data_IF_878291561135
#
_entry.id   IF_878291561135
#
_cell.length_a   1.000
_cell.length_b   1.000
_cell.length_c   1.000
_cell.angle_alpha   90.00
_cell.angle_beta   90.00
_cell.angle_gamma   90.00
#
_symmetry.space_group_name_H-M   'P 1'
#
loop_
_entity.id
_entity.type
_entity.pdbx_description
1 polymer ?
#
# COMPACT_ATOMS: atom_id res chain seq x y z
N UNK A 1 -21.05 -8.15 -10.16
CA UNK A 1 -19.84 -8.39 -10.39
C UNK A 1 -19.65 -7.86 -12.23
N UNK A 2 -20.69 -7.15 -12.97
CA UNK A 2 -19.92 -6.80 -14.10
C UNK A 2 -19.41 -5.85 -13.80
N UNK A 3 -19.23 -5.01 -13.30
CA UNK A 3 -18.65 -3.58 -13.02
C UNK A 3 -16.80 -4.33 -12.59
N UNK A 4 -16.92 -4.60 -11.62
CA UNK A 4 -15.22 -5.29 -11.48
C UNK A 4 -14.93 -6.07 -12.26
N UNK A 5 -15.43 -6.82 -13.43
CA UNK A 5 -14.81 -7.70 -14.23
C UNK A 5 -14.29 -7.17 -15.48
N UNK A 6 -15.46 -6.02 -16.00
CA UNK A 6 -14.99 -5.02 -16.93
C UNK A 6 -14.16 -4.47 -16.89
N UNK A 7 -13.76 -3.62 -15.25
CA UNK A 7 -12.95 -2.42 -15.36
C UNK A 7 -12.08 -2.89 -14.32
N UNK A 8 -11.89 -4.27 -13.88
CA UNK A 8 -10.17 -4.61 -12.46
C UNK A 8 -9.95 -5.79 -13.41
N UNK A 9 -10.66 -7.18 -12.88
CA UNK A 9 -10.21 -8.40 -13.36
C UNK A 9 -9.48 -8.26 -14.98
N UNK A 10 -10.05 -7.53 -15.93
CA UNK A 10 -9.94 -7.69 -17.27
C UNK A 10 -8.48 -7.23 -17.29
N UNK A 11 -8.13 -6.50 -16.63
CA UNK A 11 -6.25 -5.93 -16.24
C UNK A 11 -5.68 -6.96 -15.51
N UNK A 12 -6.07 -7.71 -15.02
CA UNK A 12 -5.33 -8.76 -14.18
C UNK A 12 -4.50 -9.86 -15.15
N UNK A 13 -3.05 -9.55 -14.88
CA UNK A 13 -2.59 -11.38 -16.13
C UNK A 13 -2.67 -12.26 -15.31
N UNK A 14 -3.17 -13.70 -16.30
CA UNK A 14 -3.91 -14.86 -16.02
C UNK A 14 -2.60 -15.50 -15.56
N UNK A 15 -1.38 -15.19 -15.43
CA UNK A 15 -0.08 -16.30 -14.61
C UNK A 15 0.45 -15.81 -13.43
N UNK A 16 0.79 -14.30 -13.46
CA UNK A 16 0.93 -13.68 -12.37
C UNK A 16 0.07 -13.09 -11.29
N UNK A 17 -1.05 -13.19 -12.06
CA UNK A 17 -2.34 -12.25 -11.06
C UNK A 17 -2.45 -10.98 -10.97
N UNK A 18 -0.89 -10.29 -11.33
CA UNK A 18 -0.87 -8.75 -10.99
C UNK A 18 -1.50 -8.25 -12.06
N UNK A 19 -2.49 -6.93 -11.53
CA UNK A 19 -2.93 -5.96 -12.66
C UNK A 19 -2.01 -4.65 -12.94
N UNK A 20 -2.36 -4.60 -14.39
CA UNK A 20 -1.68 -3.31 -15.14
C UNK A 20 -2.59 -2.11 -15.12
N UNK A 21 -2.26 -0.92 -15.12
CA UNK A 21 -2.80 0.03 -14.91
C UNK A 21 -3.08 1.00 -16.58
N UNK A 22 -1.91 0.94 -17.06
CA UNK A 22 -1.87 2.01 -17.68
C UNK A 22 -0.59 1.02 -19.40
N UNK A 23 -1.66 0.50 -19.95
CA UNK A 23 -1.05 -0.10 -20.64
C UNK A 23 -0.57 0.18 -21.91
N UNK A 24 -1.12 1.79 -22.10
CA UNK A 24 -0.53 2.26 -23.20
C UNK A 24 0.90 2.81 -23.30
N UNK A 25 1.39 3.59 -21.83
CA UNK A 25 2.81 3.63 -21.25
C UNK A 25 3.59 3.06 -21.03
N UNK A 26 3.19 2.24 -19.87
CA UNK A 26 3.83 1.29 -19.18
C UNK A 26 2.96 -0.11 -19.36
N UNK A 27 2.97 -0.54 -20.29
CA UNK A 27 2.17 -2.10 -20.79
C UNK A 27 2.40 -3.32 -19.81
N UNK A 28 3.38 -3.48 -18.72
CA UNK A 28 3.78 -4.74 -18.42
C UNK A 28 4.38 -4.33 -16.73
N UNK A 29 3.60 -2.75 -16.56
CA UNK A 29 4.40 -2.41 -14.85
C UNK A 29 3.32 -2.85 -13.92
N UNK A 30 3.24 -3.03 -12.91
CA UNK A 30 2.38 -3.44 -11.96
C UNK A 30 2.77 -2.78 -10.80
N UNK A 31 2.50 -1.65 -10.43
CA UNK A 31 2.67 -1.19 -8.97
C UNK A 31 2.37 -1.39 -7.81
N UNK A 32 2.71 -1.73 -7.00
CA UNK A 32 2.56 -2.27 -5.62
C UNK A 32 0.79 -2.09 -4.89
N UNK A 33 1.00 -0.44 -4.75
CA UNK A 33 0.14 0.20 -4.28
C UNK A 33 -1.31 0.03 -5.31
N UNK A 34 -1.36 0.48 -6.57
CA UNK A 34 -2.31 0.09 -7.32
C UNK A 34 -3.29 -1.49 -7.31
N UNK A 35 -2.06 -2.45 -7.30
CA UNK A 35 -2.56 -4.08 -6.92
C UNK A 35 -2.99 -4.24 -6.16
N UNK A 36 -3.08 -3.61 -4.90
CA UNK A 36 -3.36 -3.75 -3.66
C UNK A 36 -4.98 -3.08 -3.70
N UNK A 37 -4.69 -1.86 -4.33
CA UNK A 37 -5.97 -1.45 -4.17
C UNK A 37 -7.00 -2.20 -5.29
N UNK A 38 -6.80 -2.73 -6.58
CA UNK A 38 -7.29 -3.60 -7.11
C UNK A 38 -8.15 -4.79 -6.55
N UNK A 39 -6.91 -5.29 -5.37
CA UNK A 39 -7.24 -6.52 -5.18
C UNK A 39 -8.79 -6.08 -4.04
N UNK A 40 -8.04 -4.80 -3.32
CA UNK A 40 -9.31 -4.56 -1.83
C UNK A 40 -10.52 -4.48 -3.25
N UNK A 41 -10.95 -4.11 -4.36
CA UNK A 41 -12.62 -4.21 -4.57
C UNK A 41 -12.60 -5.65 -5.16
N UNK A 42 -11.67 -6.42 -5.34
CA UNK A 42 -12.23 -7.95 -5.78
C UNK A 42 -12.73 -8.36 -4.58
N UNK A 43 -11.68 -7.97 -2.95
CA UNK A 43 -12.15 -8.86 -1.73
C UNK A 43 -13.41 -8.79 -1.32
N UNK A 44 -13.49 -7.03 -1.71
CA UNK A 44 -14.83 -6.60 -1.48
C UNK A 44 -15.72 -7.41 -2.34
N UNK A 45 -15.85 -8.05 -3.47
CA UNK A 45 -16.94 -8.54 -4.01
C UNK A 45 -16.96 -10.20 -3.58
N UNK A 46 -15.87 -10.31 -3.16
CA UNK A 46 -15.67 -11.88 -2.62
C UNK A 46 -16.40 -12.18 -1.20
N UNK A 47 -16.17 -10.95 -0.07
CA UNK A 47 -16.70 -10.90 1.09
C UNK A 47 -18.42 -10.98 0.73
N UNK A 48 -18.81 -9.77 -0.22
CA UNK A 48 -20.11 -9.93 -0.64
C UNK A 48 -21.11 -11.13 -1.13
N UNK A 49 -20.21 -11.35 -1.79
CA UNK A 49 -20.73 -13.28 -2.26
C UNK A 49 -20.83 -14.31 -1.67
N UNK A 50 -19.69 -14.34 -0.48
CA UNK A 50 -19.74 -15.36 0.60
C UNK A 50 -20.81 -14.97 1.53
N UNK A 51 -21.25 -13.82 1.68
CA UNK A 51 -22.36 -13.53 2.75
C UNK A 51 -23.80 -13.45 2.08
N UNK A 52 -23.86 -13.44 0.94
CA UNK A 52 -25.04 -14.05 0.12
C UNK A 52 -25.70 -14.67 -0.74
N UNK A 53 -24.12 -15.91 -0.63
CA UNK A 53 -24.52 -16.84 -1.83
C UNK A 53 -25.45 -17.82 -1.36
N UNK A 54 -26.91 -17.64 -2.05
CA UNK A 54 -28.19 -18.75 -1.78
C UNK A 54 -27.69 -19.87 -2.63
N UNK A 55 -27.20 -20.60 -3.92
CA UNK A 55 -26.66 -20.64 -4.82
C UNK A 55 -25.28 -21.25 -4.82
N UNK A 56 -25.26 -22.51 -5.50
CA UNK A 56 -23.92 -22.93 -5.39
C UNK A 56 -23.05 -21.96 -6.87
N UNK A 57 -23.80 -21.72 -7.66
CA UNK A 57 -23.42 -20.61 -8.42
C UNK A 57 -22.57 -19.75 -8.20
N UNK A 58 -22.55 -19.01 -6.82
CA UNK A 58 -22.41 -17.50 -5.83
C UNK A 58 -21.31 -18.39 -4.98
N UNK A 59 -21.36 -19.30 -4.49
CA UNK A 59 -20.06 -20.15 -3.88
C UNK A 59 -19.07 -20.40 -5.03
N UNK A 60 -19.30 -20.70 -6.02
CA UNK A 60 -18.22 -20.93 -7.59
C UNK A 60 -17.63 -19.49 -7.49
N UNK A 61 -18.46 -18.49 -7.91
CA UNK A 61 -18.20 -17.03 -8.15
C UNK A 61 -17.45 -16.47 -6.59
N UNK A 62 -17.45 -16.83 -5.93
CA UNK A 62 -16.66 -16.05 -4.40
C UNK A 62 -15.51 -16.73 -4.67
N UNK A 63 -15.57 -18.04 -4.74
CA UNK A 63 -14.38 -19.01 -4.57
C UNK A 63 -12.87 -18.38 -5.37
N UNK A 64 -13.53 -18.31 -6.91
CA UNK A 64 -12.77 -17.71 -8.23
C UNK A 64 -12.23 -16.14 -7.44
N UNK A 65 -12.93 -15.48 -7.29
CA UNK A 65 -12.74 -13.75 -6.41
C UNK A 65 -11.69 -13.99 -5.62
N UNK A 66 -11.82 -14.94 -4.72
CA UNK A 66 -11.18 -15.32 -3.52
C UNK A 66 -9.50 -15.75 -3.67
N UNK A 67 -9.15 -16.31 -5.02
CA UNK A 67 -8.08 -17.01 -5.75
C UNK A 67 -7.57 -16.04 -6.33
N UNK A 68 -8.47 -15.25 -6.99
CA UNK A 68 -7.69 -14.06 -7.85
C UNK A 68 -7.10 -12.92 -6.46
N UNK A 69 -7.45 -12.49 -5.45
CA UNK A 69 -7.00 -12.12 -4.54
C UNK A 69 -5.79 -12.48 -4.18
N UNK A 70 -5.92 -14.05 -3.63
CA UNK A 70 -4.60 -14.54 -3.13
C UNK A 70 -3.41 -14.87 -4.22
N UNK A 71 -3.83 -14.94 -5.71
CA UNK A 71 -2.32 -15.25 -6.16
C UNK A 71 -2.60 -13.92 -6.44
N UNK A 72 -2.75 -12.56 -6.75
CA UNK A 72 -2.21 -11.37 -6.73
C UNK A 72 -1.64 -10.69 -5.68
N UNK A 73 -1.85 -11.17 -4.39
CA UNK A 73 -0.97 -10.73 -3.00
C UNK A 73 -0.08 -11.67 -2.48
N UNK A 74 -0.01 -12.97 -3.36
CA UNK A 74 1.36 -13.77 -3.15
C UNK A 74 1.89 -13.13 -4.67
N UNK A 75 1.33 -13.15 -5.52
CA UNK A 75 2.62 -12.24 -6.29
C UNK A 75 3.45 -11.12 -6.41
N UNK A 76 2.85 -10.02 -5.42
CA UNK A 76 3.75 -9.15 -4.96
C UNK A 76 4.27 -9.32 -3.80
N UNK A 77 3.86 -10.26 -3.21
CA UNK A 77 5.16 -11.26 -1.70
C UNK A 77 5.83 -11.50 -2.85
N UNK A 78 6.10 -12.15 -3.65
CA UNK A 78 7.24 -12.82 -4.17
C UNK A 78 8.38 -11.86 -5.10
N UNK A 79 7.77 -10.66 -5.34
CA UNK A 79 8.01 -9.38 -6.01
C UNK A 79 8.91 -9.12 -4.76
N UNK A 80 8.63 -8.69 -3.95
CA UNK A 80 8.99 -8.07 -2.59
C UNK A 80 10.22 -9.35 -2.18
N UNK A 81 9.91 -10.61 -2.03
CA UNK A 81 10.86 -11.64 -1.81
C UNK A 81 12.19 -11.56 -2.17
N UNK A 82 12.44 -11.11 -3.76
CA UNK A 82 13.20 -11.50 -4.48
C UNK A 82 14.05 -10.46 -4.31
N UNK A 83 13.71 -9.23 -3.54
CA UNK A 83 14.81 -8.26 -2.90
C UNK A 83 14.91 -8.54 -1.30
N UNK A 84 14.81 -9.44 -1.04
CA UNK A 84 15.17 -9.79 0.23
C UNK A 84 16.56 -9.50 0.99
N UNK A 85 17.67 -9.47 0.15
CA UNK A 85 18.77 -8.38 1.02
C UNK A 85 18.61 -7.20 0.07
N UNK A 86 17.42 -6.40 -0.35
CA UNK A 86 17.96 -5.25 0.29
C UNK A 86 17.13 -4.85 1.49
N UNK A 87 15.58 -5.48 1.45
CA UNK A 87 15.56 -5.38 2.83
C UNK A 87 15.83 -5.67 3.73
N UNK A 88 16.87 -6.84 4.31
CA UNK A 88 17.88 -7.07 5.11
C UNK A 88 18.79 -5.88 5.13
N UNK A 89 19.32 -5.19 4.16
CA UNK A 89 20.09 -3.80 4.25
C UNK A 89 19.13 -2.89 5.01
N UNK A 90 18.37 -2.69 4.54
CA UNK A 90 17.17 -0.92 4.93
C UNK A 90 16.97 -1.27 6.22
N UNK A 91 16.99 -3.05 7.03
CA UNK A 91 16.48 -2.57 8.80
C UNK A 91 17.21 -2.15 9.44
N UNK A 92 18.89 -1.82 8.49
CA UNK A 92 20.04 -1.88 9.17
C UNK A 92 20.37 0.13 9.07
N UNK A 93 20.35 0.01 7.79
CA UNK A 93 20.80 1.20 7.04
C UNK A 93 19.37 2.54 6.41
N UNK A 94 18.87 2.13 6.20
CA UNK A 94 17.27 3.22 5.84
C UNK A 94 17.83 3.66 4.96
N UNK A 95 18.77 3.66 4.01
CA UNK A 95 19.09 3.92 3.00
C UNK A 95 17.53 4.08 1.70
N UNK A 96 17.95 5.00 0.82
CA UNK A 96 16.83 4.72 -0.96
C UNK A 96 17.62 3.48 -1.17
N UNK A 97 18.55 3.50 -1.46
CA UNK A 97 19.04 2.89 -2.75
C UNK A 97 18.56 0.77 -1.98
N UNK A 98 18.54 0.86 -0.77
CA UNK A 98 18.24 -0.38 -0.18
C UNK A 98 16.83 -0.57 -0.18
N UNK A 99 15.86 0.34 -0.58
CA UNK A 99 14.38 0.55 -0.82
C UNK A 99 13.89 -0.86 -1.21
N UNK A 100 12.55 -1.24 -1.34
CA UNK A 100 12.00 -2.02 -1.90
C UNK A 100 11.08 -1.43 -3.38
N UNK A 101 11.38 -1.98 -4.59
CA UNK A 101 10.78 -1.07 -5.59
C UNK A 101 9.00 -1.25 -5.47
N UNK A 102 9.21 0.01 -5.91
CA UNK A 102 7.72 0.60 -5.81
C UNK A 102 6.29 0.00 -7.39
N UNK A 103 7.43 -0.46 -7.76
CA UNK A 103 6.49 -1.36 -9.23
C UNK A 103 7.56 -2.53 -9.61
N UNK A 104 7.21 -3.58 -10.50
CA UNK A 104 7.59 -4.77 -10.95
C UNK A 104 7.25 -4.92 -12.63
N UNK A 105 7.39 -5.99 -13.18
CA UNK A 105 6.78 -6.50 -14.18
C UNK A 105 5.88 -7.47 -13.82
N UNK A 106 4.38 -7.25 -14.48
CA UNK A 106 2.99 -8.10 -14.27
C UNK A 106 3.37 -9.45 -15.42
N UNK A 107 4.90 -9.46 -16.10
CA UNK A 107 4.77 -10.73 -16.50
C UNK A 107 5.81 -11.71 -16.10
N UNK A 108 6.65 -11.47 -15.49
CA UNK A 108 7.86 -11.96 -14.67
C UNK A 108 8.09 -11.86 -13.41
N UNK A 109 7.43 -10.73 -12.92
CA UNK A 109 7.87 -10.31 -11.49
C UNK A 109 9.32 -9.85 -11.34
N UNK A 110 9.90 -9.24 -12.13
CA UNK A 110 11.28 -8.78 -12.28
C UNK A 110 11.16 -7.11 -11.89
N UNK A 111 12.14 -6.75 -11.42
CA UNK A 111 12.49 -5.00 -11.32
C UNK A 111 12.18 -4.88 -12.88
N UNK A 112 11.66 -3.01 -13.33
CA UNK A 112 11.23 -3.09 -14.53
C UNK A 112 12.25 -1.79 -14.80
N UNK A 113 12.93 -1.39 -13.85
CA UNK A 113 13.70 -0.02 -13.36
C UNK A 113 14.40 -0.05 -12.99
N UNK A 114 16.20 0.62 -12.40
CA UNK A 114 17.14 0.99 -11.85
C UNK A 114 16.47 1.10 -10.50
N UNK A 115 17.67 1.11 -9.45
CA UNK A 115 17.64 1.50 -8.20
C UNK A 115 17.52 3.10 -7.81
N UNK A 116 18.19 3.63 -8.68
CA UNK A 116 18.08 5.00 -8.47
C UNK A 116 17.02 5.74 -9.34
N UNK A 117 16.69 4.97 -10.53
CA UNK A 117 15.82 5.85 -11.76
C UNK A 117 13.98 5.93 -11.42
N UNK A 118 13.92 5.63 -10.12
CA UNK A 118 12.63 5.65 -9.67
C UNK A 118 12.38 6.54 -8.11
N UNK A 119 11.31 7.24 -7.99
CA UNK A 119 10.68 7.14 -6.37
C UNK A 119 10.28 5.89 -6.00
N UNK A 120 11.40 4.64 -5.72
CA UNK A 120 11.07 4.04 -5.28
C UNK A 120 10.23 3.73 -3.80
N UNK A 121 11.11 4.35 -2.68
CA UNK A 121 11.07 4.19 -1.20
C UNK A 121 9.41 4.62 -0.66
N UNK A 122 8.61 3.67 -1.16
CA UNK A 122 7.29 4.12 -0.79
C UNK A 122 6.90 2.95 0.25
N UNK A 123 6.75 3.56 1.71
CA UNK A 123 6.70 3.23 3.25
C UNK A 123 5.23 3.16 3.46
N UNK A 124 4.19 4.11 2.35
CA UNK A 124 2.59 3.66 2.35
C UNK A 124 2.06 2.46 1.37
N UNK A 125 2.91 2.15 0.28
CA UNK A 125 2.68 1.01 -0.49
C UNK A 125 2.84 -0.23 0.45
N UNK A 126 3.81 -0.70 1.11
CA UNK A 126 4.46 -2.08 1.54
C UNK A 126 3.49 -2.08 2.67
N UNK A 127 3.38 -0.22 3.80
CA UNK A 127 2.46 -0.50 4.40
C UNK A 127 0.73 -1.42 4.31
N UNK A 128 0.36 -0.41 3.30
CA UNK A 128 -1.10 -0.71 2.44
C UNK A 128 -1.08 -2.10 1.98
N UNK A 129 0.36 -3.08 1.34
CA UNK A 129 0.16 -4.08 1.51
C UNK A 129 0.02 -5.07 2.75
N UNK A 130 0.83 -4.90 3.88
CA UNK A 130 0.43 -5.45 5.05
C UNK A 130 -0.73 -5.21 5.73
N UNK A 131 -1.17 -4.30 5.73
CA UNK A 131 -2.65 -4.12 6.10
C UNK A 131 -3.81 -4.73 5.14
N UNK A 132 -3.53 -4.58 4.14
CA UNK A 132 -4.76 -5.61 2.85
C UNK A 132 -4.11 -7.34 3.28
N UNK A 133 -3.18 -7.57 3.43
CA UNK A 133 -2.77 -9.09 3.92
C UNK A 133 -3.34 -9.48 5.13
N UNK A 134 -2.93 -8.74 6.57
CA UNK A 134 -4.19 -9.00 7.43
C UNK A 134 -5.70 -9.01 7.31
N UNK A 135 -6.18 -7.78 7.01
CA UNK A 135 -7.43 -8.34 6.46
C UNK A 135 -8.23 -9.12 5.81
N UNK A 136 -7.55 -9.75 4.65
CA UNK A 136 -7.61 -10.83 3.83
C UNK A 136 -7.40 -12.35 4.49
N UNK A 137 -6.15 -12.55 5.32
CA UNK A 137 -6.00 -13.58 6.25
C UNK A 137 -7.29 -13.55 7.26
N UNK A 138 -7.66 -12.24 8.04
CA UNK A 138 -9.11 -12.62 8.79
C UNK A 138 -9.98 -12.94 8.71
N UNK A 139 -10.41 -13.05 7.13
CA UNK A 139 -11.50 -12.82 6.11
C UNK A 139 -11.70 -14.69 6.19
N UNK A 140 -10.69 -14.98 6.08
CA UNK A 140 -10.07 -16.73 5.88
C UNK A 140 -9.74 -16.64 4.65
N UNK A 141 -8.67 -16.18 4.05
CA UNK A 141 -7.84 -16.16 3.03
C UNK A 141 -6.50 -16.70 2.94
N UNK A 142 -6.18 -17.90 2.75
CA UNK A 142 -4.64 -17.39 2.81
C UNK A 142 -3.44 -17.24 1.98
N UNK A 143 -2.72 -16.19 2.43
CA UNK A 143 -2.24 -15.58 1.29
C UNK A 143 -0.62 -16.19 1.46
N UNK A 144 0.30 -16.45 2.46
CA UNK A 144 1.29 -16.69 3.06
C UNK A 144 1.01 -18.81 3.19
N UNK A 145 1.97 -18.97 2.33
CA UNK A 145 2.06 -20.43 2.07
C UNK A 145 2.93 -21.17 2.98
N UNK A 146 4.18 -20.78 3.35
CA UNK A 146 5.20 -21.19 3.98
C UNK A 146 5.93 -20.47 4.87
N UNK A 147 6.69 -20.88 5.76
CA UNK A 147 7.75 -20.67 6.56
C UNK A 147 8.46 -19.31 6.58
N UNK A 148 9.57 -19.52 5.32
CA UNK A 148 9.88 -18.42 4.99
C UNK A 148 9.33 -16.96 4.27
N UNK A 149 8.13 -17.41 3.84
CA UNK A 149 7.17 -16.29 3.64
C UNK A 149 6.58 -15.60 5.07
N UNK A 150 6.76 -16.18 5.64
CA UNK A 150 6.20 -15.53 7.41
C UNK A 150 7.56 -15.06 7.72
N UNK A 151 8.80 -15.37 7.36
CA UNK A 151 9.82 -14.79 8.10
C UNK A 151 9.92 -13.08 7.37
N UNK A 152 9.89 -13.55 5.87
CA UNK A 152 9.87 -12.26 4.86
C UNK A 152 8.58 -11.47 5.13
N UNK A 153 7.40 -12.18 5.74
CA UNK A 153 6.46 -11.02 6.52
C UNK A 153 6.52 -10.08 7.55
N UNK A 154 7.66 -10.21 8.40
CA UNK A 154 8.21 -10.17 9.89
C UNK A 154 9.52 -9.56 9.31
N UNK A 155 10.00 -9.36 8.23
CA UNK A 155 11.32 -8.50 7.47
C UNK A 155 10.44 -7.28 6.98
N UNK A 156 9.41 -7.53 6.44
CA UNK A 156 8.45 -6.28 5.77
C UNK A 156 7.63 -5.09 7.37
N UNK A 157 7.28 -5.72 8.56
CA UNK A 157 6.81 -5.26 9.93
C UNK A 157 8.37 -4.58 9.93
N UNK A 158 9.30 -4.75 10.37
CA UNK A 158 10.70 -4.17 10.56
C UNK A 158 10.86 -3.08 9.30
N UNK A 159 10.32 -3.67 8.18
CA UNK A 159 11.02 -2.45 7.60
C UNK A 159 10.06 -1.04 7.48
N UNK A 160 8.83 -1.71 8.18
CA UNK A 160 7.62 -0.21 8.21
C UNK A 160 7.75 0.37 9.61
N UNK A 161 8.48 -0.34 10.71
CA UNK A 161 7.98 -0.42 11.79
C UNK A 161 8.38 1.53 12.00
N UNK A 162 9.44 2.29 11.38
CA UNK A 162 10.26 2.96 12.00
C UNK A 162 9.82 4.18 10.40
N UNK A 163 8.58 4.20 10.34
CA UNK A 163 7.98 4.70 9.03
C UNK A 163 7.74 6.44 9.49
N UNK A 164 7.26 6.32 11.16
CA UNK A 164 7.27 8.14 11.57
C UNK A 164 8.44 8.69 11.72
N UNK A 165 9.65 8.40 10.79
CA UNK A 165 10.83 8.74 10.93
C UNK A 165 11.79 8.52 9.68
N UNK A 166 11.24 7.70 8.79
CA UNK A 166 11.73 7.55 7.20
C UNK A 166 11.24 8.39 6.40
N UNK A 167 12.08 9.34 6.44
CA UNK A 167 11.78 10.24 4.67
C UNK A 167 11.29 9.41 3.26
N UNK A 168 10.35 9.22 2.84
CA UNK A 168 9.79 8.41 1.63
C UNK A 168 9.19 9.34 0.52
N UNK A 169 9.32 8.91 -0.60
CA UNK A 169 8.64 9.46 -1.93
C UNK A 169 6.84 9.66 -1.90
N UNK A 170 6.33 8.74 -0.72
CA UNK A 170 5.28 9.44 -0.55
C UNK A 170 4.35 8.80 -1.40
N UNK A 171 2.67 8.37 -1.69
CA UNK A 171 2.06 8.13 -2.64
C UNK A 171 2.05 8.53 -3.89
N UNK A 172 2.63 9.71 -4.11
CA UNK A 172 3.04 10.21 -5.25
C UNK A 172 4.07 10.15 -6.18
N UNK A 173 5.02 9.42 -5.25
CA UNK A 173 6.48 9.01 -6.07
C UNK A 173 7.17 9.80 -6.35
N UNK A 174 7.03 11.20 -5.66
CA UNK A 174 7.90 12.72 -5.91
C UNK A 174 8.64 13.18 -4.85
N UNK A 175 8.38 12.52 -3.45
CA UNK A 175 8.68 13.11 -2.17
C UNK A 175 8.59 14.38 -1.87
N UNK A 176 8.95 15.88 -2.00
CA UNK A 176 8.73 16.70 -2.06
C UNK A 176 7.99 17.23 -2.96
N UNK A 177 7.54 18.63 -3.03
CA UNK A 177 6.24 19.49 -4.04
C UNK A 177 6.69 19.42 -4.96
N UNK A 178 8.32 20.02 -4.86
CA UNK A 178 9.11 20.11 -6.69
C UNK A 178 9.38 19.16 -7.38
N UNK A 179 9.40 17.80 -6.45
CA UNK A 179 9.95 16.71 -7.51
C UNK A 179 11.26 16.61 -7.96
N UNK A 180 12.20 16.86 -7.05
CA UNK A 180 13.62 17.14 -7.07
C UNK A 180 14.44 15.81 -6.79
N UNK A 181 13.84 15.17 -6.50
CA UNK A 181 14.05 13.53 -5.81
C UNK A 181 14.22 13.67 -4.07
N UNK A 182 13.80 14.77 -3.41
CA UNK A 182 13.98 15.06 -2.47
C UNK A 182 12.84 14.35 -1.45
N UNK A 183 13.03 13.61 -0.35
CA UNK A 183 12.57 12.70 0.54
C UNK A 183 12.26 13.26 1.49
N UNK A 184 10.37 13.20 2.07
CA UNK A 184 9.76 14.15 2.95
C UNK A 184 9.19 12.76 3.86
N UNK A 185 8.80 13.28 5.23
CA UNK A 185 8.11 12.75 5.96
C UNK A 185 6.64 12.68 5.64
N UNK A 186 6.43 11.87 5.54
CA UNK A 186 4.77 11.84 4.84
C UNK A 186 3.65 11.28 5.57
N UNK A 187 2.75 12.07 6.01
CA UNK A 187 2.12 11.62 7.14
C UNK A 187 0.94 10.80 6.30
N UNK A 188 0.54 11.03 4.98
CA UNK A 188 -0.02 9.79 4.76
C UNK A 188 0.69 8.09 4.84
N UNK A 189 1.96 8.43 4.75
CA UNK A 189 2.81 6.84 4.98
C UNK A 189 3.03 6.59 6.54
N UNK A 190 2.90 7.35 7.31
CA UNK A 190 3.13 7.38 8.50
C UNK A 190 1.54 6.57 9.24
N UNK A 191 0.68 7.33 8.93
CA UNK A 191 -0.61 6.68 9.26
C UNK A 191 -1.17 5.41 8.65
N UNK A 192 -0.24 5.15 7.55
CA UNK A 192 -0.92 3.61 6.83
C UNK A 192 0.06 2.76 7.56
N UNK A 193 1.74 3.08 7.51
CA UNK A 193 2.13 2.50 8.36
C UNK A 193 1.33 1.95 10.11
N UNK A 194 1.42 2.76 10.53
CA UNK A 194 0.52 2.70 11.64
C UNK A 194 -0.90 1.74 11.86
N UNK A 195 -1.48 1.54 10.61
CA UNK A 195 -2.59 0.93 10.49
C UNK A 195 -2.33 -0.36 10.55
N UNK A 196 -1.11 -0.82 9.60
CA UNK A 196 -0.44 -2.05 8.93
C UNK A 196 -0.01 -2.50 10.38
N UNK A 197 0.90 -1.81 10.86
CA UNK A 197 1.52 -2.36 12.34
C UNK A 197 0.38 -3.01 13.48
N UNK A 198 -1.19 -2.19 13.55
CA UNK A 198 -2.46 -2.71 14.54
C UNK A 198 -2.79 -3.89 13.76
N UNK A 199 -2.69 -3.81 12.26
CA UNK A 199 -3.80 -5.10 12.05
C UNK A 199 -3.31 -6.16 11.78
N UNK A 200 -1.66 -6.79 11.68
CA UNK A 200 -0.78 -7.58 11.26
C UNK A 200 -0.64 -7.51 12.89
N UNK A 201 -0.35 -7.05 14.19
CA UNK A 201 -0.20 -7.72 15.86
C UNK A 201 -1.76 -8.07 15.91
N UNK A 202 -2.81 -7.34 15.78
CA UNK A 202 -4.31 -8.30 15.80
C UNK A 202 -4.79 -8.86 15.11
N UNK A 203 -4.03 -9.75 14.10
CA UNK A 203 -4.38 -10.86 13.58
C UNK A 203 -3.19 -12.44 14.34
N UNK A 204 -1.73 -11.62 14.79
CA UNK A 204 -1.00 -12.70 14.95
C UNK A 204 -0.19 -13.65 14.16
N UNK A 205 -1.07 -14.80 14.14
CA UNK A 205 -0.97 -15.91 13.35
C UNK A 205 -1.01 -15.27 11.72
N UNK A 206 -0.67 -15.71 10.76
CA UNK A 206 -0.81 -15.70 9.24
C UNK A 206 -1.28 -17.15 8.64
N UNK A 207 -1.13 -18.24 9.40
CA UNK A 207 -1.72 -19.69 9.09
C UNK A 207 -2.59 -19.85 9.87
N UNK A 208 -3.38 -19.24 10.70
CA UNK A 208 -4.87 -19.94 11.99
C UNK A 208 -4.52 -20.98 12.73
N UNK A 209 -3.28 -21.31 12.21
CA UNK A 209 -3.14 -22.68 12.81
C UNK A 209 -2.81 -22.83 14.49
N UNK A 210 -2.29 -21.96 14.97
CA UNK A 210 -2.32 -21.67 16.49
C UNK A 210 -0.40 -21.95 16.21
N UNK A 211 0.11 -22.11 15.31
CA UNK A 211 1.76 -22.67 15.16
C UNK A 211 2.51 -21.44 15.87
N UNK A 212 3.56 -21.46 17.00
CA UNK A 212 4.53 -20.29 16.95
C UNK A 212 5.06 -19.76 16.04
N UNK A 213 5.04 -20.33 15.00
CA UNK A 213 6.13 -20.24 13.79
C UNK A 213 5.74 -19.10 13.11
N UNK A 214 4.25 -19.18 12.87
CA UNK A 214 3.34 -18.33 11.62
C UNK A 214 3.18 -16.87 12.83
N UNK A 215 3.74 -17.06 13.82
CA UNK A 215 3.27 -15.57 14.50
C UNK A 215 4.40 -14.42 14.03
N UNK A 216 3.32 -13.40 13.46
CA UNK A 216 4.16 -12.17 13.45
C UNK A 216 4.54 -11.13 14.90
N UNK A 217 5.51 -10.91 15.46
CA UNK A 217 5.85 -9.55 16.23
C UNK A 217 5.76 -8.17 15.52
N UNK A 218 5.00 -7.51 16.32
CA UNK A 218 4.84 -6.18 16.31
C UNK A 218 5.31 -5.43 17.68
N UNK A 219 6.22 -4.44 17.82
CA UNK A 219 6.54 -3.56 18.96
C UNK A 219 5.53 -2.49 18.58
N UNK A 220 4.64 -2.54 20.04
CA UNK A 220 3.66 -2.06 20.59
C UNK A 220 4.22 -0.24 20.77
N UNK A 221 5.55 0.24 21.10
CA UNK A 221 6.19 1.14 21.21
C UNK A 221 6.29 1.76 19.66
N UNK A 222 6.56 1.42 18.75
CA UNK A 222 6.41 1.78 17.25
C UNK A 222 4.94 2.01 16.79
N UNK A 223 3.77 1.27 16.95
CA UNK A 223 2.71 1.58 17.17
C UNK A 223 2.26 3.03 17.71
N UNK A 224 2.83 3.39 19.04
CA UNK A 224 2.62 4.68 19.31
C UNK A 224 3.22 5.53 19.41
N UNK A 225 4.94 5.96 19.06
CA UNK A 225 5.15 6.89 18.49
C UNK A 225 4.76 6.95 16.45
N UNK A 226 4.27 6.04 15.75
CA UNK A 226 3.40 6.79 14.59
C UNK A 226 2.31 7.56 14.84
N UNK A 227 1.48 7.20 15.82
CA UNK A 227 0.34 8.02 16.13
C UNK A 227 0.74 9.18 16.84
N UNK A 228 1.46 9.09 17.91
CA UNK A 228 2.11 10.64 18.01
C UNK A 228 2.90 11.85 17.31
N UNK A 229 3.76 11.33 16.39
CA UNK A 229 3.79 11.48 14.84
C UNK A 229 2.59 12.39 14.14
N UNK A 230 1.90 11.20 13.80
CA UNK A 230 0.98 11.89 12.89
C UNK A 230 -0.01 12.30 13.54
N UNK A 231 -0.56 12.38 14.66
CA UNK A 231 -1.23 13.54 15.39
C UNK A 231 -0.98 14.83 15.73
N UNK A 232 0.45 15.30 15.60
CA UNK A 232 0.91 16.46 15.11
C UNK A 232 1.19 16.32 13.75
N UNK A 233 1.48 16.16 12.75
CA UNK A 233 1.37 16.08 11.68
C UNK A 233 0.03 16.77 11.15
N UNK A 234 -0.82 16.20 11.05
CA UNK A 234 -2.13 16.67 10.77
C UNK A 234 -2.79 18.13 11.46
N UNK A 235 -3.39 18.60 10.25
CA UNK A 235 -3.75 18.04 8.44
C UNK A 235 -2.60 18.19 7.36
N UNK A 236 -1.55 18.80 8.06
CA UNK A 236 -0.57 18.59 7.03
C UNK A 236 0.02 17.38 6.60
N UNK A 237 0.43 17.70 5.24
CA UNK A 237 1.53 15.72 4.62
C UNK A 237 2.32 15.58 5.10
N UNK A 238 3.27 17.05 4.73
CA UNK A 238 5.29 16.98 4.83
C UNK A 238 5.44 18.74 4.85
N UNK A 239 6.64 18.39 5.45
CA UNK A 239 7.69 20.12 5.00
C UNK A 239 6.77 20.63 3.90
N UNK A 240 7.09 20.67 2.92
CA UNK A 240 6.26 21.03 1.42
C UNK A 240 5.06 21.35 1.42
N UNK A 241 4.36 19.68 2.18
CA UNK A 241 2.98 20.01 1.48
C UNK A 241 2.33 20.42 2.85
N UNK A 242 1.56 21.45 1.86
CA UNK A 242 0.34 22.04 4.01
C UNK A 242 -0.51 20.90 3.81
N UNK A 243 -0.96 20.40 2.81
CA UNK A 243 -2.37 19.14 2.70
C UNK A 243 -2.23 18.53 1.63
N UNK A 244 -2.85 16.97 1.85
CA UNK A 244 -2.58 16.27 0.29
C UNK A 244 -3.89 15.45 0.88
N UNK A 245 -4.76 14.80 -0.54
CA UNK A 245 -5.39 14.26 -0.79
C UNK A 245 -5.19 13.01 -0.55
N UNK A 246 -4.05 12.27 -0.34
CA UNK A 246 -3.62 11.26 0.13
C UNK A 246 -4.05 10.81 1.69
N UNK A 247 -3.98 11.89 2.36
CA UNK A 247 -4.61 11.88 3.98
C UNK A 247 -5.96 11.74 4.08
N UNK A 248 -6.76 11.69 3.21
CA UNK A 248 -7.96 11.08 3.15
C UNK A 248 -8.13 9.26 3.66
N UNK A 249 -6.68 8.59 2.83
CA UNK A 249 -6.61 7.38 2.60
C UNK A 249 -6.62 7.11 4.37
N UNK A 250 -5.79 7.37 5.27
CA UNK A 250 -5.45 7.79 6.55
C UNK A 250 -6.45 7.83 7.72
N UNK A 251 -7.00 8.78 7.77
CA UNK A 251 -8.33 9.24 8.29
C UNK A 251 -9.68 8.63 7.63
N UNK A 252 -9.40 7.88 6.63
CA UNK A 252 -10.88 6.83 6.71
C UNK A 252 -10.27 6.18 5.73
N UNK A 253 -10.77 4.99 5.41
CA UNK A 253 -10.95 3.68 4.31
C UNK A 253 -9.29 4.01 3.08
N UNK A 254 -8.35 2.71 3.21
CA UNK A 254 -8.64 1.81 4.19
C UNK A 254 -7.70 1.89 5.21
N UNK A 255 -6.94 2.94 6.18
CA UNK A 255 -6.44 2.58 7.36
C UNK A 255 -7.36 3.14 8.42
N UNK A 256 -8.34 4.14 8.59
CA UNK A 256 -8.51 4.32 9.75
C UNK A 256 -7.62 4.95 10.72
N UNK A 257 -6.55 5.37 10.41
CA UNK A 257 -5.05 5.63 11.36
C UNK A 257 -5.30 6.39 12.46
N UNK A 258 -6.37 7.27 12.44
CA UNK A 258 -6.72 8.43 13.27
C UNK A 258 -7.86 8.11 14.35
N UNK A 259 -7.22 8.60 15.71
CA UNK A 259 -8.40 7.73 16.76
C UNK A 259 -9.26 9.18 17.22
N UNK A 260 -8.77 10.25 16.84
CA UNK A 260 -9.25 11.28 17.25
C UNK A 260 -10.54 12.01 16.47
N UNK A 261 -11.70 11.61 16.23
CA UNK A 261 -12.70 12.41 15.20
C UNK A 261 -12.57 13.58 15.19
N UNK A 262 -12.01 14.44 16.35
CA UNK A 262 -11.89 15.89 15.44
C UNK A 262 -10.66 16.27 15.06
N UNK A 263 -9.61 15.48 15.23
CA UNK A 263 -8.98 15.64 14.23
C UNK A 263 -8.80 14.84 12.60
N UNK A 264 -9.19 13.85 12.78
CA UNK A 264 -9.91 13.63 11.56
C UNK A 264 -10.88 14.76 10.64
N UNK A 265 -11.50 14.76 11.67
CA UNK A 265 -12.70 16.13 10.96
C UNK A 265 -12.27 17.22 10.35
N UNK A 266 -11.24 17.69 11.66
CA UNK A 266 -10.87 18.90 10.99
C UNK A 266 -9.71 18.79 9.74
N UNK A 267 -9.17 17.68 9.53
CA UNK A 267 -8.42 17.02 7.87
C UNK A 267 -9.54 16.85 7.18
N UNK A 268 -10.83 16.60 7.20
CA UNK A 268 -11.27 15.85 5.95
C UNK A 268 -11.77 17.31 5.40
N UNK A 269 -12.18 17.71 6.52
CA UNK A 269 -12.33 19.78 6.01
C UNK A 269 -11.19 20.72 5.59
N UNK A 270 -9.78 20.52 6.32
CA UNK A 270 -8.79 21.06 5.41
C UNK A 270 -8.63 20.29 4.11
N UNK A 271 -8.52 19.07 3.59
CA UNK A 271 -8.82 18.73 2.55
C UNK A 271 -9.87 19.07 1.36
N UNK A 272 -11.02 19.13 2.25
CA UNK A 272 -12.49 19.78 0.99
C UNK A 272 -11.75 21.30 0.57
N UNK A 273 -11.83 21.98 1.75
CA UNK A 273 -11.62 23.28 1.59
C UNK A 273 -10.35 23.79 0.54
N UNK A 274 -9.37 22.99 0.38
CA UNK A 274 -8.19 23.75 0.06
C UNK A 274 -7.86 23.10 -1.33
N UNK A 275 -8.52 21.33 -1.78
CA UNK A 275 -8.29 20.91 -2.61
C UNK A 275 -9.23 19.81 -3.39
N UNK A 276 -10.47 20.14 -2.68
CA UNK A 276 -11.86 20.00 -3.13
C UNK A 276 -12.18 20.80 -4.64
N UNK A 277 -13.20 20.30 -5.31
CA UNK A 277 -13.84 21.14 -6.84
C UNK A 277 -14.53 20.08 -7.40
N UNK A 278 -15.15 21.04 -8.55
CA UNK A 278 -16.31 20.81 -9.29
C UNK A 278 -16.22 18.49 -9.30
N UNK A 279 -14.85 18.07 -10.01
CA UNK A 279 -15.13 16.85 -10.16
C UNK A 279 -14.07 16.01 -8.85
N UNK A 280 -14.44 16.43 -7.52
CA UNK A 280 -13.09 16.06 -6.44
C UNK A 280 -12.16 16.62 -6.44
N UNK A 281 -11.03 15.73 -5.41
CA UNK A 281 -10.00 16.50 -5.00
C UNK A 281 -8.44 16.64 -5.82
N UNK A 282 -8.00 17.69 -6.07
CA UNK A 282 -6.52 17.36 -6.84
C UNK A 282 -5.67 16.82 -5.83
N UNK A 283 -4.53 16.18 -5.72
CA UNK A 283 -3.47 15.93 -5.00
C UNK A 283 -3.27 16.40 -4.04
N UNK A 284 -2.33 17.80 -4.59
CA UNK A 284 -1.80 18.84 -3.83
C UNK A 284 -1.83 20.20 -4.54
N UNK A 285 -1.66 20.75 -3.55
CA UNK A 285 -1.59 22.86 -3.93
C UNK A 285 -0.40 22.46 -5.25
N UNK A 286 -0.11 23.37 -5.79
CA UNK A 286 0.78 23.43 -7.06
C UNK A 286 1.27 22.10 -7.19
N UNK A 287 0.45 21.22 -7.36
CA UNK A 287 0.75 20.19 -8.39
C UNK A 287 1.35 20.23 -9.70
N UNK A 288 2.70 20.22 -10.04
CA UNK A 288 2.65 20.25 -11.82
C UNK A 288 3.43 19.18 -12.22
N UNK A 289 2.18 18.02 -12.35
CA UNK A 289 2.35 16.90 -13.22
C UNK A 289 1.51 16.81 -14.16
N UNK A 290 2.19 16.65 -15.64
CA UNK A 290 1.52 16.76 -16.72
C UNK A 290 1.10 18.79 -17.19
N UNK A 291 1.94 19.41 -16.40
CA UNK A 291 1.74 20.60 -16.40
C UNK A 291 3.39 21.18 -17.19
N UNK A 292 4.00 22.15 -17.68
CA UNK A 292 4.60 23.07 -17.79
C UNK A 292 5.88 23.09 -16.90
N UNK A 293 4.67 22.92 -15.53
CA UNK A 293 6.00 23.57 -14.31
C UNK A 293 6.52 22.01 -13.69
N UNK A 294 6.54 21.08 -14.38
CA UNK A 294 6.79 19.43 -13.86
C UNK A 294 8.39 19.84 -14.55
N UNK A 295 8.68 19.46 -13.06
CA UNK A 295 10.45 19.02 -13.04
C UNK A 295 10.77 17.66 -12.83
N UNK A 296 11.35 16.84 -14.20
CA UNK A 296 11.51 16.17 -14.15
C UNK A 296 12.74 15.24 -13.17
N UNK A 297 12.77 14.81 -12.10
CA UNK A 297 13.99 14.03 -11.34
C UNK A 297 14.22 13.20 -11.99
N UNK A 298 13.56 12.19 -12.22
CA UNK A 298 13.52 10.55 -12.67
C UNK A 298 13.32 10.42 -14.52
N UNK A 299 14.55 10.58 -15.39
CA UNK A 299 14.34 10.72 -16.49
C UNK A 299 13.92 9.14 -16.93
N UNK A 300 13.29 8.46 -18.10
CA UNK A 300 12.76 7.50 -18.73
C UNK A 300 13.64 6.86 -18.83
#
# INVERSE_FOLDING_TARGET
MVLVQKTILFCQDPVTGLFVNNPEQYPSHAWVRDNVYAVQAVWAMHRAYQKRAEFDEDLVKAHELGLNCVKCMQSLLECMLRQADKVELFKRQQKKSDCLHAKYSAKNKATVVADNDWGHLQIDAVSLFLLTLAQITASGLQVVRNFDEVAFVQNLVYYIETGYRTPDFGTWERGDKTNQGIRELNASSIGMAKAALQAINDIGDLFGDGSNVSIVHVLPDEIQQCSAVLCNMLPRESFSKETDAALLSVISFPAFAVDDFSLATLTRETILATLGGRYGCKRFLRDGYKTVLEVIAFCA
#
